data_IF_831170923331
#
_entry.id   IF_831170923331
#
_cell.length_a   1.000
_cell.length_b   1.000
_cell.length_c   1.000
_cell.angle_alpha   90.00
_cell.angle_beta   90.00
_cell.angle_gamma   90.00
#
_symmetry.space_group_name_H-M   'P 1'
#
loop_
_entity.id
_entity.type
_entity.pdbx_description
1 polymer ?
#
# COMPACT_ATOMS: atom_id res chain seq x y z
N UNK A 1 36.67 -3.81 22.28
CA UNK A 1 37.25 -3.85 20.71
C UNK A 1 36.18 -3.84 20.01
N UNK A 2 35.33 -2.61 19.71
CA UNK A 2 34.21 -2.40 19.04
C UNK A 2 34.87 -2.12 17.42
N UNK A 3 34.18 -3.47 16.73
CA UNK A 3 34.42 -2.75 15.31
C UNK A 3 33.37 -2.03 14.95
N UNK A 4 33.41 -1.10 14.60
CA UNK A 4 33.04 0.16 13.44
C UNK A 4 32.42 -0.81 12.62
N UNK A 5 31.53 -0.72 12.41
CA UNK A 5 30.59 -1.19 11.32
C UNK A 5 30.13 -0.29 9.92
N UNK A 6 31.17 -0.36 8.98
CA UNK A 6 31.12 0.31 8.03
C UNK A 6 30.08 0.59 6.82
N UNK A 7 29.12 1.18 7.51
CA UNK A 7 27.83 0.94 6.35
C UNK A 7 28.15 1.61 5.16
N UNK A 8 28.29 1.27 4.26
CA UNK A 8 28.69 2.06 2.79
C UNK A 8 27.49 2.88 2.10
N UNK A 9 27.98 4.05 2.00
CA UNK A 9 26.33 4.75 1.64
C UNK A 9 26.03 3.91 0.10
N UNK A 10 24.90 4.16 -0.29
CA UNK A 10 24.08 3.37 -1.65
C UNK A 10 23.88 4.86 -2.54
N UNK A 11 23.81 4.72 -3.38
CA UNK A 11 23.06 5.82 -4.22
C UNK A 11 21.89 6.88 -3.81
N UNK A 12 20.66 6.03 -3.01
CA UNK A 12 20.22 7.12 -2.35
C UNK A 12 20.71 7.63 -0.40
N UNK A 13 21.91 8.11 -0.03
CA UNK A 13 22.29 8.19 0.83
C UNK A 13 22.07 7.39 2.06
N UNK A 14 21.30 6.30 1.65
CA UNK A 14 21.54 4.93 2.96
C UNK A 14 22.37 4.31 2.80
N UNK A 15 22.88 4.46 3.88
CA UNK A 15 24.29 3.28 4.74
C UNK A 15 23.86 2.30 4.26
N UNK A 16 24.39 0.88 3.93
CA UNK A 16 23.91 -0.35 4.14
C UNK A 16 24.94 -1.05 4.22
N UNK A 17 25.01 -2.35 5.05
CA UNK A 17 25.73 -3.05 5.39
C UNK A 17 25.79 -4.69 4.97
N UNK A 18 26.46 -4.87 4.08
CA UNK A 18 25.88 -6.07 3.66
C UNK A 18 26.48 -7.53 4.01
N UNK A 19 27.30 -7.49 5.00
CA UNK A 19 28.17 -8.66 5.93
C UNK A 19 27.04 -8.82 6.92
N UNK A 20 26.04 -7.24 7.87
CA UNK A 20 25.78 -8.10 8.90
C UNK A 20 24.35 -7.24 8.49
N UNK A 21 23.54 -7.22 7.43
CA UNK A 21 22.42 -6.77 7.17
C UNK A 21 21.93 -5.62 7.89
N UNK A 22 22.39 -4.45 8.12
CA UNK A 22 21.93 -3.11 8.58
C UNK A 22 21.78 -2.89 7.71
N UNK A 23 21.38 -1.86 8.37
CA UNK A 23 21.03 -0.09 7.40
C UNK A 23 20.98 1.26 8.84
N UNK A 24 21.14 2.10 8.13
CA UNK A 24 21.00 3.25 8.82
C UNK A 24 22.57 3.90 8.73
N UNK A 25 22.64 5.39 9.05
CA UNK A 25 23.99 5.91 8.88
C UNK A 25 25.40 5.40 9.68
N UNK A 26 24.40 4.77 10.74
CA UNK A 26 25.50 4.48 11.59
C UNK A 26 25.63 2.71 11.94
N UNK A 27 24.75 2.28 10.46
CA UNK A 27 24.11 0.74 11.14
C UNK A 27 23.51 0.24 12.10
N UNK A 28 22.35 1.24 12.43
CA UNK A 28 21.90 1.52 14.09
C UNK A 28 20.73 0.42 13.82
N UNK A 29 19.62 -0.02 12.47
CA UNK A 29 18.58 -1.10 11.93
C UNK A 29 19.39 -1.99 11.41
N UNK A 30 18.49 -3.04 11.52
CA UNK A 30 18.05 -4.10 10.57
C UNK A 30 17.97 -3.76 9.16
N UNK A 31 18.93 -4.03 7.84
CA UNK A 31 17.59 -3.78 6.35
C UNK A 31 16.40 -4.91 6.28
N UNK A 32 16.03 -3.87 5.56
CA UNK A 32 14.69 -4.23 5.18
C UNK A 32 14.47 -6.07 5.25
N UNK A 33 13.86 -6.72 5.93
CA UNK A 33 13.92 -8.38 5.62
C UNK A 33 14.78 -8.79 6.82
N UNK A 34 15.06 -8.06 7.65
CA UNK A 34 15.92 -8.45 9.02
C UNK A 34 15.21 -7.87 10.07
N UNK A 35 15.66 -8.21 11.34
CA UNK A 35 15.07 -8.31 12.48
C UNK A 35 16.18 -8.65 13.50
N UNK A 36 16.10 -8.30 15.05
CA UNK A 36 17.30 -8.05 15.73
C UNK A 36 18.24 -6.60 16.52
N UNK A 37 18.97 -7.31 17.26
CA UNK A 37 20.09 -6.09 17.60
C UNK A 37 21.02 -5.91 16.32
N UNK A 38 20.85 -4.58 15.48
CA UNK A 38 21.94 -4.47 14.76
C UNK A 38 23.71 -3.43 15.19
N UNK A 39 23.42 -3.11 16.54
CA UNK A 39 24.38 -2.74 17.27
C UNK A 39 25.23 -3.92 17.77
N UNK A 40 25.00 -5.34 17.83
CA UNK A 40 25.97 -5.99 18.38
C UNK A 40 27.17 -6.49 17.13
N UNK A 41 26.87 -5.95 15.58
CA UNK A 41 28.19 -5.75 15.17
C UNK A 41 28.47 -7.22 14.76
N UNK A 42 27.78 -8.33 14.76
CA UNK A 42 27.78 -9.28 14.14
C UNK A 42 26.74 -9.83 13.11
N UNK A 43 27.31 -11.29 12.57
CA UNK A 43 25.95 -11.50 11.57
C UNK A 43 24.83 -12.07 11.79
N UNK A 44 24.78 -12.41 13.23
CA UNK A 44 23.68 -13.40 13.65
C UNK A 44 23.39 -11.76 14.51
N UNK A 45 23.35 -10.74 14.46
CA UNK A 45 22.87 -9.83 15.03
C UNK A 45 21.51 -9.47 14.37
N UNK A 46 21.02 -9.45 12.90
CA UNK A 46 20.17 -9.21 12.03
C UNK A 46 19.94 -10.56 11.06
N UNK A 47 18.64 -11.12 11.94
CA UNK A 47 18.30 -12.65 11.36
C UNK A 47 17.07 -12.10 10.51
N UNK A 48 16.79 -12.99 9.35
CA UNK A 48 16.09 -12.72 8.22
C UNK A 48 14.37 -13.32 9.13
N UNK A 49 13.10 -12.17 8.67
CA UNK A 49 12.09 -11.96 9.03
C UNK A 49 11.57 -13.76 8.80
N UNK A 50 10.70 -14.59 9.75
CA UNK A 50 10.56 -15.71 9.66
C UNK A 50 8.92 -15.37 9.22
N UNK A 51 8.57 -14.88 8.05
CA UNK A 51 7.17 -14.42 8.09
C UNK A 51 6.41 -15.11 6.56
N UNK A 52 6.08 -16.35 6.64
CA UNK A 52 6.12 -17.18 7.95
C UNK A 52 7.38 -17.88 7.85
N UNK A 53 7.76 -18.46 7.05
CA UNK A 53 9.00 -18.99 6.69
C UNK A 53 10.02 -17.66 5.93
N UNK A 54 11.66 -18.26 6.43
CA UNK A 54 12.66 -17.37 6.02
C UNK A 54 13.15 -17.42 4.78
N UNK A 55 12.44 -17.94 4.19
CA UNK A 55 12.89 -18.30 2.66
C UNK A 55 11.67 -18.12 1.80
N UNK A 56 11.73 -17.66 0.28
CA UNK A 56 10.99 -17.93 -1.05
C UNK A 56 10.69 -19.63 -0.98
N UNK A 57 9.75 -19.91 -1.25
CA UNK A 57 7.98 -18.17 -1.95
C UNK A 57 7.31 -18.14 -0.46
N UNK A 58 7.47 -19.01 0.58
CA UNK A 58 6.84 -18.58 1.76
C UNK A 58 7.41 -17.41 2.49
N UNK A 59 8.03 -16.82 1.94
CA UNK A 59 8.27 -14.98 3.01
C UNK A 59 7.33 -14.59 2.57
N UNK A 60 6.07 -14.30 3.01
CA UNK A 60 4.95 -13.46 2.57
C UNK A 60 5.18 -11.72 2.81
N UNK A 61 5.78 -12.02 4.29
CA UNK A 61 5.98 -10.35 4.23
C UNK A 61 7.37 -10.01 4.54
N UNK A 62 8.09 -9.05 3.67
CA UNK A 62 9.59 -8.37 3.91
C UNK A 62 9.73 -7.75 4.72
N UNK A 63 8.72 -7.57 6.20
CA UNK A 63 9.33 -6.89 6.84
C UNK A 63 8.49 -7.08 8.28
N UNK A 64 9.46 -7.29 9.10
CA UNK A 64 9.03 -7.61 10.21
C UNK A 64 9.65 -6.89 11.21
N UNK A 65 9.05 -6.95 12.83
CA UNK A 65 9.76 -5.73 13.98
C UNK A 65 9.32 -6.78 15.27
N UNK A 66 10.81 -6.77 16.56
CA UNK A 66 10.89 -7.75 17.65
C UNK A 66 9.84 -6.96 18.56
N UNK A 67 8.49 -7.65 18.98
CA UNK A 67 7.48 -7.21 20.11
C UNK A 67 8.60 -7.07 21.45
N UNK A 68 7.17 -6.27 22.17
CA UNK A 68 7.65 -6.22 23.70
C UNK A 68 7.95 -7.84 24.17
N UNK A 69 7.35 -9.03 23.98
CA UNK A 69 7.46 -10.13 24.15
C UNK A 69 8.61 -11.01 23.78
N UNK A 70 9.38 -10.54 23.08
CA UNK A 70 10.55 -10.85 22.15
C UNK A 70 10.25 -11.58 21.07
N UNK A 71 9.10 -11.72 20.72
CA UNK A 71 8.85 -12.16 19.25
C UNK A 71 8.61 -11.52 18.49
N UNK A 72 8.87 -12.34 17.40
CA UNK A 72 8.67 -11.65 16.15
C UNK A 72 7.07 -11.36 15.14
N UNK A 73 7.08 -10.03 14.79
CA UNK A 73 5.43 -9.12 14.08
C UNK A 73 6.05 -8.78 12.65
N UNK A 74 5.40 -9.67 12.39
CA UNK A 74 5.01 -9.17 10.42
C UNK A 74 4.20 -7.77 10.45
N UNK A 75 4.77 -7.27 9.88
CA UNK A 75 3.59 -5.73 9.83
C UNK A 75 2.97 -6.05 8.29
N UNK A 76 3.75 -6.50 7.59
CA UNK A 76 2.69 -6.26 5.63
C UNK A 76 2.73 -7.99 5.57
N UNK A 77 1.81 -8.33 5.87
CA UNK A 77 1.12 -9.77 5.59
C UNK A 77 0.43 -9.50 4.42
N UNK A 78 -0.13 -10.24 3.14
CA UNK A 78 -0.48 -10.03 2.20
C UNK A 78 -2.13 -10.74 2.20
N UNK A 79 -2.71 -10.83 1.29
CA UNK A 79 -3.89 -10.18 1.14
C UNK A 79 -4.22 -12.17 1.94
N UNK A 80 -5.39 -12.55 2.48
CA UNK A 80 -5.82 -13.80 2.90
C UNK A 80 -4.58 -14.08 4.01
N UNK A 81 -4.07 -13.67 4.47
CA UNK A 81 -2.93 -13.97 5.49
C UNK A 81 -2.83 -13.27 6.67
N UNK A 82 -3.02 -13.72 7.94
CA UNK A 82 -3.42 -13.55 8.71
C UNK A 82 -2.21 -14.24 9.97
N UNK A 83 -2.49 -13.81 11.18
CA UNK A 83 -1.40 -14.13 12.29
C UNK A 83 -0.47 -13.29 12.22
N UNK A 84 0.70 -13.61 13.20
CA UNK A 84 1.67 -12.78 13.47
C UNK A 84 2.55 -12.67 12.77
N UNK A 85 2.69 -14.24 12.13
CA UNK A 85 3.79 -14.26 11.18
C UNK A 85 3.60 -14.57 9.79
N UNK A 86 2.05 -14.31 9.76
CA UNK A 86 1.34 -14.43 8.32
C UNK A 86 0.91 -15.85 8.26
N UNK A 87 1.35 -16.85 9.12
CA UNK A 87 1.03 -18.42 9.48
C UNK A 87 -0.14 -19.06 9.16
N UNK A 88 -1.48 -17.91 9.12
CA UNK A 88 -2.54 -18.81 9.39
C UNK A 88 -3.33 -17.81 7.92
N UNK A 89 -4.11 -18.42 7.20
CA UNK A 89 -5.45 -17.96 6.39
C UNK A 89 -6.74 -17.00 7.07
N UNK A 90 -7.13 -16.16 6.50
CA UNK A 90 -7.86 -15.61 6.90
C UNK A 90 -9.12 -16.55 6.71
N UNK A 91 -10.40 -16.29 7.32
CA UNK A 91 -11.37 -16.77 7.15
C UNK A 91 -12.45 -16.51 5.93
N UNK A 92 -12.43 -17.77 5.35
CA UNK A 92 -13.07 -18.06 3.87
C UNK A 92 -11.75 -17.79 2.75
N UNK A 93 -10.64 -17.90 3.22
CA UNK A 93 -9.52 -18.46 2.23
C UNK A 93 -8.67 -19.75 2.40
N UNK A 94 -8.21 -20.71 1.60
CA UNK A 94 -7.73 -21.97 2.03
C UNK A 94 -6.35 -22.03 1.14
N UNK A 95 -5.76 -23.05 1.75
CA UNK A 95 -4.46 -23.14 2.04
C UNK A 95 -3.50 -23.30 3.27
N UNK A 96 -2.12 -23.37 2.94
CA UNK A 96 -1.37 -23.72 4.40
C UNK A 96 0.00 -22.93 3.68
N UNK A 97 -0.03 -21.47 4.17
CA UNK A 97 1.39 -20.75 4.36
C UNK A 97 2.61 -21.78 5.10
N UNK A 98 2.67 -22.69 6.29
CA UNK A 98 3.71 -23.66 6.39
C UNK A 98 4.34 -24.38 5.44
N UNK A 99 3.65 -24.61 4.31
CA UNK A 99 4.11 -25.61 3.78
C UNK A 99 4.85 -25.19 2.87
N UNK A 100 6.30 -25.50 2.39
CA UNK A 100 6.71 -24.54 1.07
C UNK A 100 6.21 -24.75 -0.26
N UNK A 101 5.86 -23.55 -0.71
CA UNK A 101 5.26 -23.70 -2.20
C UNK A 101 3.38 -23.46 -2.05
N UNK A 102 3.08 -23.65 -1.08
CA UNK A 102 1.47 -23.05 -0.74
C UNK A 102 1.22 -21.85 -0.36
N UNK A 103 0.11 -21.53 -0.42
CA UNK A 103 -0.32 -19.89 -0.06
C UNK A 103 -1.88 -19.91 0.20
N UNK A 104 -2.55 -19.01 0.86
CA UNK A 104 -3.84 -18.48 1.33
C UNK A 104 -4.12 -18.36 -0.10
N UNK A 105 -5.34 -18.85 -0.37
CA UNK A 105 -6.14 -18.60 -1.91
C UNK A 105 -7.41 -18.01 -1.38
N UNK A 106 -7.45 -17.04 -1.65
CA UNK A 106 -8.79 -16.54 -1.35
C UNK A 106 -9.71 -16.71 -2.49
N UNK A 107 -11.20 -17.11 -2.08
CA UNK A 107 -11.95 -17.73 -3.05
C UNK A 107 -13.26 -16.52 -3.32
N UNK A 108 -13.33 -16.06 -4.28
CA UNK A 108 -14.12 -15.13 -4.57
C UNK A 108 -15.39 -14.57 -4.26
N UNK A 109 -15.99 -16.11 -3.76
CA UNK A 109 -17.51 -15.72 -2.89
C UNK A 109 -17.39 -15.65 -1.58
N UNK A 110 -15.97 -15.32 -0.88
CA UNK A 110 -15.66 -15.63 0.04
C UNK A 110 -15.32 -14.33 0.94
N UNK A 111 -14.94 -13.53 0.03
CA UNK A 111 -14.08 -11.94 0.85
C UNK A 111 -15.10 -10.62 0.65
N UNK A 112 -15.96 -10.62 0.57
CA UNK A 112 -16.51 -9.20 0.61
C UNK A 112 -17.06 -8.88 1.83
N UNK A 113 -16.85 -9.99 2.91
CA UNK A 113 -16.94 -10.20 4.23
C UNK A 113 -16.23 -9.83 5.19
N UNK A 114 -14.98 -9.43 4.74
CA UNK A 114 -13.85 -9.37 5.95
C UNK A 114 -12.65 -8.32 5.32
N UNK A 115 -12.57 -7.76 4.24
CA UNK A 115 -11.74 -6.44 4.35
C UNK A 115 -12.44 -5.81 4.27
N UNK A 116 -13.49 -4.96 4.82
CA UNK A 116 -14.46 -4.44 5.27
C UNK A 116 -15.32 -4.30 6.50
N UNK A 117 -15.05 -4.34 7.79
CA UNK A 117 -15.78 -5.03 8.39
C UNK A 117 -17.13 -4.80 9.04
N UNK A 118 -18.21 -6.18 8.60
CA UNK A 118 -19.53 -6.58 9.11
C UNK A 118 -19.91 -5.05 8.09
N UNK A 119 -20.04 -4.89 6.69
CA UNK A 119 -21.24 -4.48 6.04
C UNK A 119 -21.55 -5.33 4.74
N UNK A 120 -23.23 -5.31 4.96
CA UNK A 120 -23.81 -6.61 4.08
C UNK A 120 -23.50 -5.84 2.74
N UNK A 121 -23.47 -6.67 1.80
CA UNK A 121 -24.01 -5.94 0.15
C UNK A 121 -24.40 -4.22 -0.07
N UNK A 122 -25.45 -4.61 0.68
CA UNK A 122 -26.33 -3.05 0.82
C UNK A 122 -25.68 -1.83 1.53
N UNK A 123 -24.93 -2.16 2.02
CA UNK A 123 -23.66 -1.00 2.84
C UNK A 123 -22.63 -0.84 2.04
N UNK A 124 -21.86 -1.55 0.94
CA UNK A 124 -21.08 -1.78 0.26
C UNK A 124 -21.49 -0.55 -1.11
N UNK A 125 -22.76 -0.97 -1.61
CA UNK A 125 -23.40 0.08 -2.22
C UNK A 125 -24.11 1.46 -1.56
N UNK A 126 -24.26 1.40 -0.44
CA UNK A 126 -24.83 2.48 -0.19
C UNK A 126 -23.70 3.63 0.59
N UNK A 127 -22.07 2.97 0.57
CA UNK A 127 -20.82 3.36 0.89
C UNK A 127 -20.09 3.77 -0.27
N UNK A 128 -20.30 3.32 -1.63
CA UNK A 128 -19.82 3.92 -3.07
C UNK A 128 -21.01 4.90 -3.40
N UNK A 129 -21.95 4.58 -3.37
CA UNK A 129 -23.15 5.86 -3.57
C UNK A 129 -23.18 6.96 -2.44
N UNK A 130 -22.63 7.39 -1.00
CA UNK A 130 -22.33 8.42 -0.20
C UNK A 130 -21.21 8.88 0.04
N UNK A 131 -20.16 8.14 -0.37
CA UNK A 131 -18.63 8.50 -0.14
C UNK A 131 -17.44 9.00 -1.17
N UNK A 132 -17.88 9.14 -2.40
CA UNK A 132 -17.32 9.37 -3.52
C UNK A 132 -17.26 10.79 -4.28
N UNK A 133 -18.39 10.77 -4.93
CA UNK A 133 -19.28 11.85 -5.85
C UNK A 133 -19.22 13.21 -5.77
N UNK A 134 -19.88 13.52 -4.12
CA UNK A 134 -19.92 14.49 -3.85
C UNK A 134 -18.96 15.77 -3.79
N UNK A 135 -17.67 15.04 -2.97
CA UNK A 135 -16.94 15.87 -3.14
C UNK A 135 -16.44 16.37 -4.17
N UNK A 136 -15.78 15.18 -5.66
CA UNK A 136 -15.48 15.35 -6.60
C UNK A 136 -16.17 16.42 -7.62
N UNK A 137 -17.77 16.08 -7.19
CA UNK A 137 -18.59 17.06 -7.71
C UNK A 137 -18.36 18.32 -7.35
N UNK A 138 -18.13 18.70 -6.22
CA UNK A 138 -18.29 20.11 -5.51
C UNK A 138 -16.68 20.78 -6.28
N UNK A 139 -15.52 19.85 -5.85
CA UNK A 139 -14.34 20.40 -6.54
C UNK A 139 -14.57 20.89 -8.44
N UNK A 140 -15.09 20.11 -8.84
CA UNK A 140 -15.50 20.17 -10.08
C UNK A 140 -16.40 21.16 -10.58
N UNK A 141 -17.52 21.28 -9.83
CA UNK A 141 -18.44 22.92 -9.72
C UNK A 141 -17.53 24.00 -9.71
N UNK A 142 -16.87 24.04 -8.63
CA UNK A 142 -15.96 25.16 -8.09
C UNK A 142 -15.08 25.44 -9.77
N UNK A 143 -14.02 24.70 -10.35
CA UNK A 143 -13.46 24.41 -11.41
C UNK A 143 -14.35 24.98 -12.84
N UNK A 144 -15.39 24.80 -12.52
CA UNK A 144 -16.65 25.11 -13.83
C UNK A 144 -17.24 26.72 -13.65
N UNK A 145 -17.01 27.21 -12.63
CA UNK A 145 -17.76 28.13 -12.30
C UNK A 145 -16.10 29.52 -12.36
N UNK A 146 -15.17 28.67 -12.41
CA UNK A 146 -13.67 29.86 -12.36
C UNK A 146 -13.57 29.65 -13.93
N UNK A 147 -13.83 28.24 -14.53
CA UNK A 147 -12.92 28.11 -16.05
C UNK A 147 -14.57 29.22 -16.97
N UNK A 148 -15.90 29.63 -16.45
CA UNK A 148 -16.45 30.25 -17.16
C UNK A 148 -16.04 31.37 -17.05
N UNK A 149 -15.57 32.22 -15.59
CA UNK A 149 -15.24 33.17 -15.14
C UNK A 149 -14.40 33.53 -15.87
N UNK A 150 -13.16 33.01 -16.54
CA UNK A 150 -12.13 32.88 -17.25
C UNK A 150 -12.56 33.61 -18.79
N UNK A 151 -13.54 32.47 -19.03
CA UNK A 151 -14.00 32.82 -20.71
C UNK A 151 -14.56 33.88 -21.07
N UNK A 152 -15.07 34.70 -19.68
CA UNK A 152 -15.42 36.20 -19.66
C UNK A 152 -14.62 37.22 -19.47
N UNK A 153 -13.78 36.83 -19.33
CA UNK A 153 -12.89 37.84 -19.01
C UNK A 153 -11.87 37.75 -20.49
N UNK A 154 -11.98 37.30 -21.09
CA UNK A 154 -10.64 36.87 -22.43
C UNK A 154 -11.54 37.03 -23.80
N UNK A 155 -11.48 37.85 -24.50
CA UNK A 155 -11.59 38.06 -25.63
C UNK A 155 -11.09 37.10 -26.68
N UNK A 156 -12.01 35.81 -26.62
CA UNK A 156 -11.58 34.72 -27.41
C UNK A 156 -12.39 35.21 -29.02
N UNK A 157 -11.56 34.57 -30.23
CA UNK A 157 -12.65 34.84 -31.25
C UNK A 157 -13.17 33.52 -31.66
N UNK A 158 -14.53 33.59 -32.16
CA UNK A 158 -15.44 32.61 -32.30
C UNK A 158 -14.92 31.49 -32.40
N UNK A 159 -14.23 31.30 -33.45
CA UNK A 159 -13.85 29.32 -33.65
C UNK A 159 -12.92 29.09 -32.48
N UNK A 160 -12.19 30.20 -31.49
CA UNK A 160 -11.68 29.61 -30.03
C UNK A 160 -12.92 29.33 -29.15
N UNK A 161 -13.57 30.40 -29.17
CA UNK A 161 -15.02 30.02 -28.44
C UNK A 161 -15.50 29.28 -28.65
N UNK A 162 -16.21 28.57 -30.09
CA UNK A 162 -16.89 27.50 -30.16
C UNK A 162 -16.07 26.09 -29.95
N UNK A 163 -14.68 26.03 -30.32
CA UNK A 163 -14.07 25.02 -29.23
C UNK A 163 -14.01 24.64 -27.94
N UNK A 164 -13.87 25.90 -27.21
CA UNK A 164 -13.47 25.84 -26.16
C UNK A 164 -14.87 25.14 -25.72
N UNK A 165 -16.11 25.62 -25.97
CA UNK A 165 -17.35 24.87 -25.45
C UNK A 165 -17.63 23.72 -25.84
N UNK A 166 -17.22 22.71 -26.89
CA UNK A 166 -16.74 21.99 -27.77
C UNK A 166 -16.06 20.88 -26.27
N UNK A 167 -15.23 21.05 -25.98
CA UNK A 167 -14.45 20.81 -25.10
C UNK A 167 -14.85 20.41 -23.55
N UNK A 168 -15.56 21.68 -23.63
CA UNK A 168 -16.70 21.73 -22.07
C UNK A 168 -17.24 20.89 -21.88
N UNK A 169 -18.32 20.78 -23.26
CA UNK A 169 -19.07 20.03 -23.27
C UNK A 169 -18.77 17.94 -23.48
N UNK A 170 -17.89 18.23 -23.69
CA UNK A 170 -17.74 16.46 -23.43
C UNK A 170 -17.15 16.32 -22.59
N UNK A 171 -16.31 17.34 -21.53
CA UNK A 171 -15.98 16.76 -20.41
C UNK A 171 -17.13 16.78 -19.09
N UNK A 172 -18.31 17.55 -19.40
CA UNK A 172 -19.45 17.19 -19.07
C UNK A 172 -20.50 16.03 -19.18
N UNK A 173 -20.11 15.25 -20.39
CA UNK A 173 -21.01 14.11 -20.77
C UNK A 173 -19.93 12.99 -19.95
N UNK A 174 -18.44 12.93 -20.04
CA UNK A 174 -17.65 11.87 -19.70
C UNK A 174 -18.26 12.09 -18.28
N UNK A 175 -18.53 13.43 -17.35
CA UNK A 175 -18.34 13.26 -15.95
C UNK A 175 -20.00 12.69 -15.68
N UNK A 176 -21.09 13.08 -16.32
CA UNK A 176 -22.42 12.30 -16.18
C UNK A 176 -22.23 10.76 -16.71
N UNK A 177 -21.68 10.55 -17.89
CA UNK A 177 -21.48 8.69 -17.99
C UNK A 177 -20.61 8.32 -16.74
N UNK A 178 -19.68 9.01 -16.05
CA UNK A 178 -19.55 8.36 -14.73
C UNK A 178 -20.17 7.94 -13.62
N UNK A 179 -21.56 9.05 -13.58
CA UNK A 179 -22.30 9.16 -12.94
C UNK A 179 -23.48 7.89 -12.83
N UNK A 180 -23.32 6.64 -13.77
CA UNK A 180 -24.21 5.91 -14.13
C UNK A 180 -23.99 4.66 -13.73
N UNK A 181 -22.72 4.72 -13.30
CA UNK A 181 -22.03 3.16 -13.00
C UNK A 181 -22.12 3.02 -11.14
#
# INVERSE_FOLDING_TARGET
MGVTQQCTSTFWNRALNSQHNTEGDTCERCAPGFYGDARGGSPTSCQPCPCPLTESPNQFSPVCELASDGQVTCTACPAGHTGRRCESCIQGSTGNPLRPGDYCKIEPDSNYRYVFGKRTQRSVDAHCEAAKFTDIEMEVSVMKQNLDALLQRVDFNEQETAFLKGQKQQLEDDLNYTRTF
#
